data_IF_576367918764
#
_entry.id   IF_576367918764
#
_cell.length_a   1.000
_cell.length_b   1.000
_cell.length_c   1.000
_cell.angle_alpha   90.00
_cell.angle_beta   90.00
_cell.angle_gamma   90.00
#
_symmetry.space_group_name_H-M   'P 1'
#
loop_
_entity.id
_entity.type
_entity.pdbx_description
1 polymer ?
#
# COMPACT_ATOMS: atom_id res chain seq x y z
N UNK A 1 -1.22 12.49 -11.13
CA UNK A 1 -0.39 12.26 -9.24
C UNK A 1 0.55 11.44 -8.65
N UNK A 2 1.88 10.81 -8.55
CA UNK A 2 2.45 9.88 -8.39
C UNK A 2 2.88 10.25 -7.27
N UNK A 3 2.82 9.44 -6.24
CA UNK A 3 3.20 8.99 -4.76
C UNK A 3 4.17 8.10 -4.66
N UNK A 4 5.51 9.06 -4.41
CA UNK A 4 6.67 7.40 -4.22
C UNK A 4 7.05 7.91 -2.65
N UNK A 5 7.43 6.50 -2.06
CA UNK A 5 7.32 6.56 -1.18
C UNK A 5 8.75 5.36 -1.11
N UNK A 6 9.65 5.69 -0.19
CA UNK A 6 10.64 4.24 0.61
C UNK A 6 10.40 4.28 1.88
N UNK A 7 10.63 3.28 2.49
CA UNK A 7 10.43 2.76 3.86
C UNK A 7 11.62 3.61 4.65
N UNK A 8 12.23 3.95 5.52
CA UNK A 8 13.09 3.63 6.44
C UNK A 8 13.65 2.35 7.31
N UNK A 9 14.88 2.60 7.25
CA UNK A 9 14.96 1.06 8.32
C UNK A 9 14.62 0.93 8.98
N UNK A 10 13.77 1.78 10.35
CA UNK A 10 13.18 1.04 11.23
C UNK A 10 11.66 0.60 11.09
N UNK A 11 10.86 1.06 9.59
CA UNK A 11 10.08 1.08 9.27
C UNK A 11 9.74 -0.84 8.50
N UNK A 12 8.94 -1.50 9.32
CA UNK A 12 8.98 -3.37 9.43
C UNK A 12 7.59 -3.61 9.21
N UNK A 13 6.90 -4.41 8.61
CA UNK A 13 5.80 -5.11 8.92
C UNK A 13 4.84 -4.44 7.95
N UNK A 14 3.32 -4.48 8.74
CA UNK A 14 2.12 -3.79 7.80
C UNK A 14 1.97 -2.39 7.75
N UNK A 15 2.04 -1.79 6.95
CA UNK A 15 1.88 -0.47 6.27
C UNK A 15 0.24 -0.26 5.40
N UNK A 16 -0.34 0.83 5.27
CA UNK A 16 -1.15 1.42 4.87
C UNK A 16 -0.97 2.27 3.89
N UNK A 17 -1.30 2.54 3.12
CA UNK A 17 -1.87 3.99 2.33
C UNK A 17 -3.39 4.16 1.73
N UNK A 18 -3.99 5.54 1.77
CA UNK A 18 -4.95 5.66 2.03
C UNK A 18 -5.19 7.19 0.97
N UNK A 19 -5.97 6.87 -0.36
CA UNK A 19 -5.79 8.47 -1.22
C UNK A 19 -7.60 8.67 -1.43
N UNK A 20 -7.36 9.73 -1.51
CA UNK A 20 -8.83 9.83 -2.13
C UNK A 20 -8.90 11.51 -2.59
N UNK A 21 -9.64 11.73 -3.67
CA UNK A 21 -9.62 12.59 -4.48
C UNK A 21 -10.43 13.90 -4.42
N UNK A 22 -10.09 15.09 -4.52
CA UNK A 22 -10.31 16.42 -4.01
C UNK A 22 -10.62 17.01 -5.35
N UNK A 23 -12.11 17.63 -5.22
CA UNK A 23 -12.69 18.36 -6.94
C UNK A 23 -12.08 19.65 -6.28
N UNK A 24 -12.66 20.82 -7.68
CA UNK A 24 -12.46 21.88 -7.73
C UNK A 24 -13.67 22.87 -6.66
N UNK A 25 -14.18 22.13 -6.06
CA UNK A 25 -15.41 22.22 -5.09
C UNK A 25 -14.69 22.12 -3.09
N UNK A 26 -13.36 21.77 -3.58
CA UNK A 26 -12.73 21.42 -2.52
C UNK A 26 -13.65 19.65 -1.63
N UNK A 27 -14.52 19.05 -2.72
CA UNK A 27 -14.78 18.09 -1.91
C UNK A 27 -14.26 16.51 -2.00
N UNK A 28 -14.22 15.81 -1.44
CA UNK A 28 -13.18 14.61 -1.20
C UNK A 28 -14.40 12.84 -1.36
N UNK A 29 -13.45 12.87 -2.38
CA UNK A 29 -13.76 11.28 -2.55
C UNK A 29 -14.16 10.25 -1.41
N UNK A 30 -14.86 9.25 -1.53
CA UNK A 30 -14.11 8.21 -0.31
C UNK A 30 -13.52 7.21 -1.10
N UNK A 31 -12.56 7.51 0.08
CA UNK A 31 -10.74 6.57 0.25
C UNK A 31 -10.62 5.48 -0.30
N UNK A 32 -9.95 5.15 -0.91
CA UNK A 32 -9.43 3.81 -1.35
C UNK A 32 -7.40 3.78 -0.56
N UNK A 33 -7.87 2.34 0.05
CA UNK A 33 -6.63 2.11 0.95
C UNK A 33 -5.93 0.61 0.56
N UNK A 34 -4.92 0.99 1.01
CA UNK A 34 -3.51 -0.34 0.20
C UNK A 34 -3.10 -0.55 1.61
N UNK A 35 -2.99 -2.15 2.06
CA UNK A 35 -1.93 -2.25 2.97
C UNK A 35 -0.81 -3.79 2.33
N UNK A 36 -0.06 -3.02 2.96
CA UNK A 36 1.87 -4.09 2.08
C UNK A 36 2.45 -4.17 3.35
N UNK A 37 3.09 -4.68 3.30
CA UNK A 37 4.22 -5.75 4.07
C UNK A 37 5.66 -5.23 3.97
N UNK A 38 6.42 -4.36 4.51
CA UNK A 38 7.42 -3.77 4.23
C UNK A 38 8.84 -4.97 5.63
N UNK A 39 9.89 -5.19 4.55
CA UNK A 39 10.85 -5.65 5.15
C UNK A 39 10.17 -7.52 5.11
N UNK A 40 9.56 -7.64 4.40
CA UNK A 40 9.02 -8.90 4.39
C UNK A 40 9.07 -10.03 2.75
N UNK A 41 9.93 -10.96 2.80
CA UNK A 41 9.74 -11.58 1.21
C UNK A 41 8.18 -12.82 1.81
N UNK A 42 7.50 -12.85 0.57
CA UNK A 42 6.81 -13.64 0.33
C UNK A 42 7.59 -14.91 0.04
N UNK A 43 6.48 -16.16 1.01
CA UNK A 43 7.46 -17.31 1.15
C UNK A 43 6.51 -17.57 -0.88
N UNK A 44 7.83 -18.59 -1.15
CA UNK A 44 7.64 -19.09 -2.39
C UNK A 44 6.68 -20.53 -2.16
N UNK A 45 5.32 -20.17 -2.50
CA UNK A 45 4.31 -21.05 -2.82
C UNK A 45 4.36 -22.31 -3.74
N UNK A 46 5.37 -23.27 -3.37
CA UNK A 46 5.14 -24.60 -4.16
C UNK A 46 3.68 -24.45 -4.33
N UNK A 47 2.68 -24.23 -5.66
CA UNK A 47 1.80 -24.92 -6.13
C UNK A 47 2.13 -26.43 -6.32
N UNK A 48 1.40 -27.22 -5.27
CA UNK A 48 1.60 -28.67 -5.63
C UNK A 48 0.42 -28.73 -6.85
N UNK A 49 1.10 -29.34 -7.94
CA UNK A 49 0.81 -29.71 -9.32
C UNK A 49 -0.28 -31.00 -8.90
N UNK A 50 -1.24 -31.37 -8.91
CA UNK A 50 -2.58 -32.27 -8.64
C UNK A 50 -3.07 -32.93 -9.83
#
# INVERSE_FOLDING_TARGET
>A
MTLTWTPKLAQSGPQGFCAGAIDNRNLQSDPWCITYLVDYTSPNIIRPTV
#
